data_IF_908020250896
#
_entry.id   IF_908020250896
#
_cell.length_a   1.000
_cell.length_b   1.000
_cell.length_c   1.000
_cell.angle_alpha   90.00
_cell.angle_beta   90.00
_cell.angle_gamma   90.00
#
_symmetry.space_group_name_H-M   'P 1'
#
loop_
_entity.id
_entity.type
_entity.pdbx_description
1 polymer ?
#
# COMPACT_ATOMS: atom_id res chain seq x y z
N UNK A 1 -3.80 17.96 5.60
CA UNK A 1 -3.26 18.58 6.37
C UNK A 1 -1.93 17.36 7.44
N UNK A 2 -0.70 17.73 7.21
CA UNK A 2 0.55 16.56 7.61
C UNK A 2 0.68 16.75 9.39
N UNK A 3 -0.07 17.33 10.20
CA UNK A 3 -0.54 17.06 11.50
C UNK A 3 -1.17 15.71 11.84
N UNK A 4 -1.82 15.28 11.28
CA UNK A 4 -3.31 14.20 11.60
C UNK A 4 -2.74 13.23 12.18
N UNK A 5 -1.51 12.37 11.75
CA UNK A 5 -1.11 11.14 11.52
C UNK A 5 0.27 10.48 12.34
N UNK A 6 0.12 9.65 12.93
CA UNK A 6 0.82 8.71 14.16
C UNK A 6 0.96 8.47 15.46
N UNK A 7 1.06 7.54 16.01
CA UNK A 7 1.92 6.87 17.05
C UNK A 7 2.85 5.52 16.86
N UNK A 8 3.93 5.60 17.00
CA UNK A 8 4.55 6.81 17.14
C UNK A 8 5.58 7.57 15.79
N UNK A 9 7.02 8.18 16.09
CA UNK A 9 7.29 9.15 14.87
C UNK A 9 6.95 8.70 13.45
N UNK A 10 7.10 7.67 13.12
CA UNK A 10 6.67 7.62 11.70
C UNK A 10 5.27 6.46 11.27
N UNK A 11 4.30 6.76 12.34
CA UNK A 11 3.61 5.81 11.92
C UNK A 11 2.30 6.74 10.83
N UNK A 12 2.69 6.20 9.44
CA UNK A 12 1.82 6.44 8.46
C UNK A 12 0.60 6.70 8.26
N UNK A 13 -0.40 7.35 9.18
CA UNK A 13 -1.60 6.85 9.48
C UNK A 13 -1.76 7.71 7.81
N UNK A 14 -2.09 7.32 6.64
CA UNK A 14 -3.19 7.89 5.87
C UNK A 14 -4.00 8.22 5.89
N UNK A 15 -4.63 9.36 5.15
CA UNK A 15 -6.29 9.45 5.19
C UNK A 15 -5.96 8.23 3.60
N UNK A 16 -6.57 7.06 4.23
CA UNK A 16 -7.41 6.31 2.62
C UNK A 16 -8.49 6.34 2.40
N UNK A 17 -8.69 6.85 0.96
CA UNK A 17 -10.21 6.47 0.35
C UNK A 17 -10.01 5.34 -0.81
N UNK A 18 -11.58 5.03 -0.61
CA UNK A 18 -11.23 3.78 -1.86
C UNK A 18 -10.74 4.71 -3.35
N UNK A 19 -10.20 3.63 -3.81
CA UNK A 19 -9.24 3.98 -5.06
C UNK A 19 -8.09 4.39 -4.68
N UNK A 20 -7.11 4.59 -3.61
CA UNK A 20 -6.05 5.09 -3.34
C UNK A 20 -5.27 3.93 -3.71
N UNK A 21 -3.87 3.93 -4.04
CA UNK A 21 -2.50 3.31 -4.49
C UNK A 21 -1.77 3.32 -3.22
N UNK A 22 -1.67 2.28 -2.59
CA UNK A 22 -0.68 2.09 -0.94
C UNK A 22 0.32 1.17 -1.76
N UNK A 23 1.37 1.39 -0.77
CA UNK A 23 2.62 0.70 -0.35
C UNK A 23 1.87 -0.17 0.72
N UNK A 24 1.90 -1.29 1.43
CA UNK A 24 2.16 -2.21 1.96
C UNK A 24 3.54 -3.42 2.22
N UNK A 25 4.00 -3.80 3.56
CA UNK A 25 4.94 -4.69 3.77
C UNK A 25 3.94 -5.83 3.80
N UNK A 26 5.33 -6.95 3.62
CA UNK A 26 4.73 -8.56 4.08
C UNK A 26 6.34 -8.97 4.23
N UNK A 27 6.06 -10.45 4.91
CA UNK A 27 7.19 -10.97 5.82
C UNK A 27 7.55 -10.37 6.80
N UNK A 28 8.93 -10.34 7.21
CA UNK A 28 9.73 -10.01 8.46
C UNK A 28 9.98 -8.88 8.41
N UNK A 29 9.58 -7.68 9.50
CA UNK A 29 10.52 -6.24 9.57
C UNK A 29 10.67 -6.32 10.80
N UNK A 30 10.87 -5.10 11.43
CA UNK A 30 11.70 -4.71 12.71
C UNK A 30 10.81 -3.35 12.82
N UNK A 31 9.68 -3.33 14.41
CA UNK A 31 9.12 -2.37 14.52
C UNK A 31 9.71 -2.20 16.46
N UNK A 32 10.34 -1.37 16.57
CA UNK A 32 11.02 -0.78 17.80
C UNK A 32 11.93 -1.99 18.34
N UNK A 33 12.67 -2.22 18.01
CA UNK A 33 13.99 -3.62 17.15
C UNK A 33 13.00 -4.88 17.51
N UNK A 34 11.79 -4.91 17.77
CA UNK A 34 11.37 -6.45 17.68
C UNK A 34 10.95 -6.84 16.44
N UNK A 35 10.98 -7.95 16.05
CA UNK A 35 10.80 -8.64 14.88
C UNK A 35 9.36 -9.15 14.57
N UNK A 36 8.78 -8.79 13.99
CA UNK A 36 6.91 -8.88 13.45
C UNK A 36 7.12 -9.63 12.21
N UNK A 37 6.58 -10.71 11.81
CA UNK A 37 6.39 -11.66 10.43
C UNK A 37 6.12 -12.76 10.81
N UNK A 38 6.40 -13.18 9.43
CA UNK A 38 6.12 -15.24 9.44
C UNK A 38 7.48 -15.54 9.23
N UNK A 39 8.94 -15.06 9.85
CA UNK A 39 10.07 -15.20 9.19
C UNK A 39 10.61 -15.42 7.77
N UNK A 40 9.89 -15.21 6.44
CA UNK A 40 9.95 -14.33 5.37
C UNK A 40 10.94 -13.42 5.05
N UNK A 41 12.22 -12.74 4.31
CA UNK A 41 12.32 -11.30 4.62
C UNK A 41 11.01 -10.30 3.92
N UNK A 42 11.61 -9.36 4.33
CA UNK A 42 10.66 -8.18 4.21
C UNK A 42 10.59 -8.05 2.67
N UNK A 43 9.04 -7.40 2.03
CA UNK A 43 9.03 -7.55 0.76
C UNK A 43 8.19 -6.17 0.56
N UNK A 44 7.69 -5.24 0.17
CA UNK A 44 6.88 -4.49 -0.67
C UNK A 44 6.26 -4.82 -1.54
N UNK A 45 4.67 -4.45 -1.44
CA UNK A 45 3.60 -4.94 -1.75
C UNK A 45 2.77 -3.78 -2.54
N UNK A 46 2.06 -3.77 -3.67
CA UNK A 46 0.93 -2.80 -3.68
C UNK A 46 -0.33 -3.23 -4.11
N UNK A 47 -1.35 -2.28 -3.69
CA UNK A 47 -2.71 -2.17 -3.81
C UNK A 47 -3.35 -1.18 -4.37
N UNK A 48 -3.91 -1.09 -4.75
CA UNK A 48 -5.72 0.25 -5.00
C UNK A 48 -6.66 -0.60 -3.86
N UNK A 49 -6.99 0.27 -2.98
CA UNK A 49 -7.65 0.30 -1.88
C UNK A 49 -8.76 -0.26 -2.32
N UNK A 50 -9.82 -0.97 -2.13
CA UNK A 50 -10.86 -0.95 -2.48
C UNK A 50 -12.26 -0.89 -1.19
N UNK A 51 -11.45 -1.14 -0.04
CA UNK A 51 -12.18 -1.36 1.14
C UNK A 51 -11.90 -0.97 2.48
N UNK A 52 -11.86 -0.06 3.37
CA UNK A 52 -11.62 -0.24 4.88
C UNK A 52 -12.61 -0.65 5.79
N UNK A 53 -12.05 -1.71 6.82
CA UNK A 53 -12.82 -2.14 7.72
C UNK A 53 -12.86 -1.84 9.19
N UNK A 54 -13.33 -1.12 10.03
CA UNK A 54 -13.20 -1.76 12.06
C UNK A 54 -13.79 -3.02 11.98
N UNK A 55 -12.43 -4.10 12.61
CA UNK A 55 -13.27 -5.48 13.41
C UNK A 55 -13.00 -5.15 14.60
N UNK A 56 -14.22 -4.90 15.06
CA UNK A 56 -14.39 -5.20 16.73
C UNK A 56 -13.97 -6.43 17.16
N UNK A 57 -13.35 -7.01 17.88
CA UNK A 57 -13.01 -8.57 18.67
C UNK A 57 -12.72 -8.02 19.52
N UNK A 58 -14.18 -8.45 20.65
CA UNK A 58 -14.10 -8.29 22.12
C UNK A 58 -13.64 -6.98 22.55
N UNK A 59 -12.52 -6.94 23.18
CA UNK A 59 -11.83 -5.38 23.71
C UNK A 59 -10.92 -4.89 22.83
N UNK A 60 -10.49 -5.11 21.66
CA UNK A 60 -9.76 -4.49 20.66
C UNK A 60 -10.76 -4.14 19.18
N UNK A 61 -9.80 -2.86 19.18
CA UNK A 61 -10.57 -2.58 17.96
C UNK A 61 -9.43 -2.76 16.94
N UNK A 62 -9.53 -3.47 15.61
CA UNK A 62 -8.15 -3.46 14.65
C UNK A 62 -8.89 -3.25 13.04
N UNK A 63 -8.16 -2.28 11.94
CA UNK A 63 -8.59 -1.78 11.19
C UNK A 63 -8.02 -2.96 10.68
N UNK A 64 -8.51 -3.16 8.96
CA UNK A 64 -8.44 -4.36 7.66
C UNK A 64 -8.40 -3.02 6.75
N UNK A 65 -7.36 -3.11 6.05
CA UNK A 65 -7.04 -2.71 4.72
C UNK A 65 -7.49 -3.46 3.91
N UNK A 66 -8.79 -3.68 2.91
CA UNK A 66 -8.53 -4.29 1.73
C UNK A 66 -8.22 -3.95 0.26
N UNK A 67 -7.68 -4.41 -0.38
CA UNK A 67 -7.22 -3.77 -1.84
C UNK A 67 -6.58 -4.97 -2.87
N UNK A 68 -7.01 -4.46 -4.26
CA UNK A 68 -6.39 -5.32 -5.46
C UNK A 68 -5.11 -5.13 -5.71
N UNK A 69 -4.76 -6.52 -6.19
CA UNK A 69 -3.04 -6.33 -6.23
C UNK A 69 -2.81 -5.55 -7.49
N UNK A 70 -1.69 -4.35 -7.31
CA UNK A 70 -1.45 -3.32 -8.51
C UNK A 70 -0.02 -4.21 -9.32
N UNK A 71 0.07 -4.61 -11.06
CA UNK A 71 1.06 -4.42 -11.70
C UNK A 71 1.71 -2.98 -12.00
N UNK A 72 3.03 -2.90 -12.11
CA UNK A 72 3.79 -1.79 -12.47
C UNK A 72 4.19 -2.07 -13.81
N UNK A 73 4.49 -1.16 -15.08
CA UNK A 73 5.10 -0.85 -15.78
C UNK A 73 6.75 -0.97 -15.43
N UNK A 74 7.08 -2.64 -15.54
CA UNK A 74 8.52 -2.08 -15.03
C UNK A 74 9.83 -1.89 -15.66
N UNK A 75 9.29 -1.46 -17.16
CA UNK A 75 10.41 -0.59 -17.88
C UNK A 75 10.57 1.13 -17.33
N UNK A 76 9.60 1.58 -16.78
CA UNK A 76 9.29 2.49 -16.17
C UNK A 76 9.58 3.39 -15.40
N UNK A 77 10.21 2.65 -14.27
CA UNK A 77 10.36 2.06 -12.89
C UNK A 77 11.66 3.12 -12.29
N UNK A 78 11.29 4.33 -11.89
CA UNK A 78 11.85 5.22 -11.77
C UNK A 78 11.92 6.66 -12.65
N UNK A 79 10.92 6.41 -13.44
CA UNK A 79 10.69 7.67 -14.13
C UNK A 79 9.35 8.25 -13.68
N UNK A 80 9.36 9.58 -14.29
CA UNK A 80 7.82 10.09 -13.49
C UNK A 80 6.92 9.55 -14.82
N UNK A 81 5.53 9.39 -13.81
CA UNK A 81 4.20 9.26 -14.78
C UNK A 81 4.79 7.38 -15.20
N UNK A 82 4.85 6.45 -14.08
CA UNK A 82 5.15 5.22 -13.93
C UNK A 82 3.52 4.62 -14.64
N UNK A 83 2.98 4.00 -15.59
CA UNK A 83 1.62 2.96 -15.35
C UNK A 83 2.17 2.15 -14.26
N UNK A 84 0.87 2.11 -13.74
CA UNK A 84 0.42 1.31 -12.34
C UNK A 84 -1.35 0.92 -13.24
N UNK A 85 -1.45 -0.64 -13.10
CA UNK A 85 -2.79 -1.41 -13.47
C UNK A 85 -3.26 -2.19 -12.30
N UNK A 86 -4.33 -2.31 -12.00
CA UNK A 86 -5.12 -3.76 -11.60
C UNK A 86 -4.64 -4.88 -11.97
N UNK A 87 -3.94 -5.73 -11.38
CA UNK A 87 -3.37 -7.27 -11.37
C UNK A 87 -4.71 -7.53 -12.47
N UNK A 88 -4.50 -8.12 -14.06
CA UNK A 88 -5.48 -9.18 -14.80
C UNK A 88 -5.94 -10.45 -13.85
N UNK A 89 -5.39 -11.26 -13.02
CA UNK A 89 -6.31 -11.73 -11.98
C UNK A 89 -7.05 -11.34 -10.84
N UNK A 90 -7.03 -9.71 -10.51
CA UNK A 90 -8.10 -9.58 -9.61
C UNK A 90 -7.58 -10.11 -8.20
N UNK A 91 -6.41 -10.32 -7.69
CA UNK A 91 -6.50 -10.68 -6.45
C UNK A 91 -6.42 -10.07 -5.56
N UNK A 92 -7.29 -10.47 -4.77
CA UNK A 92 -7.68 -9.57 -3.50
C UNK A 92 -6.71 -9.54 -1.99
N UNK A 93 -6.34 -8.63 -1.78
CA UNK A 93 -5.48 -8.85 -0.01
C UNK A 93 -5.94 -8.05 0.84
N UNK A 94 -5.63 -8.71 1.75
CA UNK A 94 -5.86 -7.75 3.01
C UNK A 94 -4.73 -7.52 3.81
N UNK A 95 -4.53 -6.49 4.49
CA UNK A 95 -3.62 -6.18 5.59
C UNK A 95 -3.73 -4.71 6.49
N UNK A 96 -2.91 -5.20 7.65
CA UNK A 96 -3.26 -4.23 8.93
C UNK A 96 -2.79 -2.82 8.30
N UNK A 97 -3.64 -1.59 9.37
CA UNK A 97 -2.72 -0.11 9.27
C UNK A 97 -1.19 -0.12 9.54
N UNK A 98 -0.47 -1.15 10.23
CA UNK A 98 0.60 -1.60 10.73
C UNK A 98 1.64 -2.05 9.44
N UNK A 99 0.86 -2.66 8.70
CA UNK A 99 1.64 -2.94 7.49
C UNK A 99 1.98 -2.16 6.31
N UNK A 100 0.89 -0.71 6.39
CA UNK A 100 1.06 0.24 5.78
C UNK A 100 2.43 1.18 5.30
N UNK A 101 2.98 1.46 4.30
CA UNK A 101 4.12 1.82 4.27
C UNK A 101 4.34 3.18 3.63
N UNK A 102 2.72 3.65 2.60
CA UNK A 102 2.61 4.60 2.00
C UNK A 102 1.57 4.98 1.13
N UNK A 103 0.84 5.89 1.01
CA UNK A 103 -0.02 6.30 0.04
C UNK A 103 0.92 6.62 -1.12
N UNK A 104 0.84 6.36 -2.63
CA UNK A 104 1.26 6.89 -3.78
C UNK A 104 0.00 7.87 -4.18
N UNK A 105 0.40 8.95 -4.70
CA UNK A 105 -0.88 10.12 -5.47
C UNK A 105 -0.85 9.26 -6.81
N UNK A 106 -1.66 9.00 -7.60
CA UNK A 106 -1.88 8.23 -9.09
C UNK A 106 -3.21 9.38 -9.33
N UNK A 107 -3.41 9.13 -10.99
CA UNK A 107 -4.61 9.97 -11.21
C UNK A 107 -4.43 8.56 -12.77
N UNK A 108 -5.76 7.82 -12.07
CA UNK A 108 -6.58 7.07 -12.80
C UNK A 108 -6.64 7.49 -14.04
N UNK A 109 -7.30 6.26 -15.37
CA UNK A 109 -7.96 6.97 -16.56
C UNK A 109 -9.07 6.96 -16.00
N UNK A 110 -9.84 8.17 -16.91
CA UNK A 110 -11.67 8.14 -17.00
C UNK A 110 -12.44 7.37 -17.60
N UNK A 111 -11.51 6.61 -18.79
CA UNK A 111 -11.95 5.72 -19.37
C UNK A 111 -12.07 4.49 -19.18
N UNK A 112 -10.71 4.30 -18.09
CA UNK A 112 -10.69 3.21 -17.51
C UNK A 112 -10.12 2.69 -16.37
N UNK A 113 -10.52 2.49 -15.50
CA UNK A 113 -11.01 2.76 -13.78
C UNK A 113 -9.75 1.42 -13.65
N UNK A 114 -9.50 0.83 -14.23
CA UNK A 114 -8.19 -0.49 -13.68
C UNK A 114 -6.74 0.10 -14.18
N UNK A 115 -6.46 1.05 -15.04
CA UNK A 115 -5.38 1.78 -15.01
C UNK A 115 -5.23 2.83 -14.51
N UNK A 116 -3.70 3.29 -14.55
CA UNK A 116 -3.43 5.14 -13.59
C UNK A 116 -2.03 5.25 -14.18
N UNK A 117 -1.56 6.36 -13.70
CA UNK A 117 -0.48 7.18 -13.62
C UNK A 117 0.01 7.66 -12.31
N UNK A 118 0.67 7.23 -12.03
CA UNK A 118 1.82 7.36 -10.70
C UNK A 118 2.15 8.59 -11.28
N UNK A 119 2.01 10.09 -9.97
CA UNK A 119 2.18 11.50 -10.20
C UNK A 119 3.53 11.19 -9.46
N UNK A 120 4.08 10.58 -8.24
CA UNK A 120 5.53 10.56 -8.23
C UNK A 120 6.12 9.59 -9.07
N UNK A 121 8.02 10.21 -8.63
CA UNK A 121 8.79 8.70 -8.81
C UNK A 121 8.91 7.61 -7.47
N UNK A 122 8.55 6.67 -8.31
CA UNK A 122 8.92 5.09 -7.40
C UNK A 122 10.10 5.05 -7.55
N UNK A 123 10.62 5.13 -6.06
CA UNK A 123 12.40 4.51 -6.18
C UNK A 123 12.28 3.27 -6.83
N UNK A 124 13.67 3.04 -7.93
CA UNK A 124 13.59 1.76 -8.09
C UNK A 124 14.08 0.52 -7.12
N UNK A 125 14.35 1.15 -5.80
CA UNK A 125 14.56 -0.01 -4.74
C UNK A 125 13.42 -0.27 -3.78
N UNK A 126 12.31 0.29 -4.19
CA UNK A 126 10.73 -0.19 -3.75
C UNK A 126 10.42 -1.31 -4.45
N UNK A 127 10.81 -1.41 -5.88
CA UNK A 127 10.31 -2.46 -6.75
C UNK A 127 11.00 -3.81 -6.83
N UNK A 128 12.30 -3.97 -5.90
CA UNK A 128 12.87 -5.07 -6.14
C UNK A 128 13.13 -5.90 -4.67
N UNK A 129 12.08 -6.26 -4.98
CA UNK A 129 12.41 -8.11 -3.56
C UNK A 129 12.08 -8.87 -4.02
#
# INVERSE_FOLDING_TARGET
>A
DESSFGRGEDHLSAFLDEGDVVVYQTGTWSVDGVEVGDGSPPQLQYAKVDTIQLVWTHNCEHGVIRGIVLDFDSDKVGENNCRVAVSPTYESVEFGPEQLVARLPVQWDEDNEDEGILLATLPRDLILS
#
